data_IF_711551152695
#
_entry.id   IF_711551152695
#
_cell.length_a   1.000
_cell.length_b   1.000
_cell.length_c   1.000
_cell.angle_alpha   90.00
_cell.angle_beta   90.00
_cell.angle_gamma   90.00
#
_symmetry.space_group_name_H-M   'P 1'
#
loop_
_entity.id
_entity.type
_entity.pdbx_description
1 polymer ?
#
# COMPACT_ATOMS: atom_id res chain seq x y z
N UNK A 1 21.80 4.52 -2.64
CA UNK A 1 20.11 4.63 -2.67
C UNK A 1 19.29 3.62 -3.37
N UNK A 2 18.20 3.19 -3.03
CA UNK A 2 17.43 2.51 -3.47
C UNK A 2 16.07 3.35 -3.92
N UNK A 3 15.60 2.88 -5.46
CA UNK A 3 14.38 3.84 -5.70
C UNK A 3 13.57 3.29 -4.93
N UNK A 4 13.18 2.14 -3.82
CA UNK A 4 11.91 1.21 -3.17
C UNK A 4 12.40 1.86 -2.21
N UNK A 5 12.86 3.04 -1.78
CA UNK A 5 12.61 3.68 -0.31
C UNK A 5 13.13 3.32 0.57
N UNK A 6 14.32 2.51 0.41
CA UNK A 6 15.10 1.49 1.11
C UNK A 6 16.04 0.51 0.64
N UNK A 7 16.37 -0.23 1.64
CA UNK A 7 17.19 -1.75 0.40
C UNK A 7 15.86 -3.02 0.63
N UNK A 8 16.08 -3.47 -0.31
CA UNK A 8 14.81 -4.18 -0.25
C UNK A 8 15.86 -6.03 -0.17
N UNK A 9 15.62 -6.28 1.10
CA UNK A 9 16.21 -7.45 1.49
C UNK A 9 15.05 -9.06 1.15
N UNK A 10 15.54 -10.22 0.97
CA UNK A 10 14.42 -11.18 0.72
C UNK A 10 13.45 -11.23 1.22
N UNK A 11 14.09 -11.00 2.85
CA UNK A 11 12.72 -11.17 3.83
C UNK A 11 11.76 -10.07 4.12
N UNK A 12 11.75 -8.70 2.86
CA UNK A 12 10.99 -7.90 2.93
C UNK A 12 10.05 -7.87 1.82
N UNK A 13 10.75 -9.13 0.85
CA UNK A 13 9.64 -9.04 -0.74
C UNK A 13 8.48 -9.71 -0.12
N UNK A 14 7.41 -9.86 -1.29
CA UNK A 14 5.74 -10.03 -1.06
C UNK A 14 5.32 -10.04 -0.09
N UNK A 15 4.92 -11.12 0.59
CA UNK A 15 4.07 -11.32 1.98
C UNK A 15 4.81 -11.32 3.25
N UNK A 16 6.35 -11.06 2.90
CA UNK A 16 7.11 -10.83 4.06
C UNK A 16 7.15 -9.21 4.70
N UNK A 17 6.81 -8.62 4.02
CA UNK A 17 6.93 -7.23 4.20
C UNK A 17 6.58 -7.01 6.06
N UNK A 18 7.42 -5.82 6.27
CA UNK A 18 6.95 -5.31 7.44
C UNK A 18 5.65 -5.48 8.50
N UNK A 19 4.93 -4.57 7.59
CA UNK A 19 3.43 -4.37 8.16
C UNK A 19 2.44 -4.88 7.24
N UNK A 20 2.22 -6.61 7.75
CA UNK A 20 0.80 -6.78 6.67
C UNK A 20 -0.24 -6.00 6.29
N UNK A 21 -0.75 -5.14 6.94
CA UNK A 21 -2.13 -4.54 7.31
C UNK A 21 -1.93 -3.65 5.68
N UNK A 22 -0.91 -3.35 5.45
CA UNK A 22 -0.67 -1.81 4.89
C UNK A 22 -0.59 -2.57 3.44
N UNK A 23 -0.79 -3.61 2.94
CA UNK A 23 -0.78 -4.37 1.80
C UNK A 23 -1.54 -4.13 0.46
N UNK A 24 -2.52 -3.30 0.96
CA UNK A 24 -3.67 -3.58 -0.29
C UNK A 24 -3.77 -1.30 -0.07
N UNK A 25 -2.58 -0.71 -0.35
CA UNK A 25 -2.71 0.51 -0.55
C UNK A 25 -2.85 1.34 0.56
N UNK A 26 -3.99 1.01 1.25
CA UNK A 26 -4.53 2.10 2.30
C UNK A 26 -3.49 2.26 3.46
N UNK A 27 -3.97 2.86 4.32
CA UNK A 27 -3.19 3.26 5.49
C UNK A 27 -4.07 3.32 6.73
N UNK A 28 -3.42 3.25 7.82
CA UNK A 28 -4.50 3.25 9.19
C UNK A 28 -5.56 4.35 9.13
N UNK A 29 -4.54 5.64 8.56
CA UNK A 29 -5.08 7.23 8.59
C UNK A 29 -6.03 7.35 7.41
N UNK A 30 -6.90 7.65 7.43
CA UNK A 30 -8.43 7.48 6.98
C UNK A 30 -8.13 8.99 6.17
N UNK A 31 -7.85 8.23 4.54
CA UNK A 31 -8.09 9.29 3.53
C UNK A 31 -6.16 9.34 2.69
N UNK A 32 -5.65 8.35 3.43
CA UNK A 32 -4.21 8.65 3.37
C UNK A 32 -4.03 7.13 2.84
N UNK A 33 -3.17 7.07 1.36
CA UNK A 33 -2.62 5.55 0.41
C UNK A 33 -1.37 5.75 0.14
N UNK A 34 -0.98 4.48 0.14
CA UNK A 34 0.01 4.06 -0.13
C UNK A 34 0.29 4.00 -2.19
N UNK A 35 1.17 4.79 -2.47
CA UNK A 35 1.61 4.56 -4.22
C UNK A 35 3.61 4.86 -3.99
N UNK A 36 3.67 4.09 -5.11
CA UNK A 36 5.00 4.54 -5.14
C UNK A 36 6.01 3.06 -5.39
N UNK A 37 7.48 2.95 -5.82
CA UNK A 37 7.99 2.60 -6.18
C UNK A 37 8.08 1.00 -4.95
N UNK A 38 8.23 1.37 -4.19
CA UNK A 38 8.55 0.32 -2.96
C UNK A 38 7.15 -0.78 -2.41
N UNK A 39 6.25 -0.06 -3.51
CA UNK A 39 4.72 -0.61 -3.14
C UNK A 39 4.56 -1.70 -4.11
N UNK A 40 3.94 -3.17 -3.63
CA UNK A 40 3.68 -3.78 -5.15
C UNK A 40 3.12 -3.20 -6.25
N UNK A 41 3.49 -3.59 -7.50
CA UNK A 41 4.21 -4.79 -7.80
C UNK A 41 5.54 -4.14 -8.01
N UNK A 42 6.21 -3.04 -7.38
CA UNK A 42 7.58 -2.47 -7.39
C UNK A 42 7.13 -1.50 -8.15
N UNK A 43 8.59 -0.72 -8.65
CA UNK A 43 8.76 0.64 -9.39
C UNK A 43 9.17 0.38 -10.64
N UNK A 44 8.17 0.88 -11.90
CA UNK A 44 8.54 0.53 -13.13
C UNK A 44 8.02 1.67 -13.33
N UNK A 45 7.93 1.70 -15.20
CA UNK A 45 7.29 3.07 -16.04
C UNK A 45 5.76 2.26 -16.40
N UNK A 46 5.44 1.25 -15.93
CA UNK A 46 3.68 1.06 -16.14
C UNK A 46 2.85 1.35 -15.17
N UNK A 47 3.43 2.50 -14.12
CA UNK A 47 2.68 2.71 -13.09
C UNK A 47 1.58 1.84 -12.16
N UNK A 48 1.95 0.65 -12.40
CA UNK A 48 1.04 -0.29 -11.60
C UNK A 48 0.56 -0.26 -10.43
N UNK A 49 1.55 0.18 -9.19
CA UNK A 49 1.32 0.54 -8.13
C UNK A 49 0.12 1.52 -8.25
N UNK A 50 0.13 2.91 -9.11
CA UNK A 50 -0.60 4.03 -9.00
C UNK A 50 -1.94 3.65 -9.61
N UNK A 51 -1.96 2.45 -10.26
CA UNK A 51 -3.34 2.04 -10.47
C UNK A 51 -4.10 1.39 -9.64
N UNK A 52 -3.20 0.69 -8.80
CA UNK A 52 -3.35 -0.06 -7.88
C UNK A 52 -4.35 0.70 -6.83
N UNK A 53 -3.45 1.65 -6.52
CA UNK A 53 -3.74 2.82 -5.03
C UNK A 53 -5.07 3.75 -5.87
N UNK A 54 -5.10 3.35 -6.89
CA UNK A 54 -6.11 4.72 -7.57
C UNK A 54 -7.61 3.83 -7.36
N UNK A 55 -7.80 2.62 -7.58
CA UNK A 55 -8.77 1.19 -8.08
C UNK A 55 -8.93 1.14 -5.91
N UNK A 56 -8.21 1.07 -5.34
CA UNK A 56 -8.66 1.60 -4.00
C UNK A 56 -9.12 2.73 -3.57
N UNK A 57 -8.66 3.80 -3.61
CA UNK A 57 -9.43 4.86 -3.34
C UNK A 57 -10.61 5.08 -4.37
N UNK A 58 -11.15 4.51 -5.32
CA UNK A 58 -12.27 3.83 -5.39
C UNK A 58 -13.16 3.35 -4.96
N UNK A 59 -12.66 2.15 -4.44
CA UNK A 59 -13.17 1.14 -3.72
C UNK A 59 -13.61 1.23 -2.58
N UNK A 60 -13.21 2.77 -1.64
CA UNK A 60 -13.57 3.35 -0.37
C UNK A 60 -14.38 4.27 -0.96
N UNK A 61 -14.39 4.90 -1.49
CA UNK A 61 -15.38 5.83 -1.88
C UNK A 61 -16.58 5.75 -2.42
N UNK A 62 -16.68 4.09 -2.71
CA UNK A 62 -17.71 3.42 -3.23
C UNK A 62 -18.41 2.62 -1.57
N UNK A 63 -17.73 3.17 -0.95
CA UNK A 63 -18.09 2.53 1.09
C UNK A 63 -17.52 0.97 1.02
N UNK A 64 -16.71 0.68 0.18
CA UNK A 64 -15.94 -1.00 0.46
C UNK A 64 -14.92 -0.22 1.27
N UNK A 65 -14.89 0.03 2.63
CA UNK A 65 -13.90 0.21 3.59
C UNK A 65 -13.20 -0.97 4.09
N UNK A 66 -11.96 -1.07 3.86
CA UNK A 66 -10.74 -1.49 4.20
C UNK A 66 -11.11 -1.62 5.85
N UNK A 67 -10.72 -2.28 6.66
CA UNK A 67 -10.85 -3.24 7.73
C UNK A 67 -10.12 -1.94 9.28
N UNK A 68 -9.09 -0.66 8.80
CA UNK A 68 -8.68 -0.22 9.24
C UNK A 68 -9.67 0.48 10.48
N UNK A 69 -11.05 0.85 10.17
CA UNK A 69 -11.64 1.40 10.68
C UNK A 69 -12.08 0.43 12.47
N UNK A 70 -11.41 -0.35 12.52
CA UNK A 70 -11.55 -0.99 13.88
C UNK A 70 -10.67 -0.87 15.06
N UNK A 71 -9.60 -0.24 14.42
CA UNK A 71 -8.32 -0.10 14.78
C UNK A 71 -7.81 1.28 15.14
N UNK A 72 -8.29 2.18 14.64
CA UNK A 72 -7.65 3.70 14.80
C UNK A 72 -7.97 4.29 15.84
N UNK A 73 -9.00 4.08 16.69
CA UNK A 73 -9.48 4.87 17.37
C UNK A 73 -9.26 3.64 18.74
N UNK A 74 -7.92 4.27 19.80
CA UNK A 74 -7.62 3.91 20.91
C UNK A 74 -6.58 4.89 21.17
#
# INVERSE_FOLDING_TARGET
GSIFQGEQGMNQMAFMRPVPDMAQYATPVGGLYLCGAGTHPGGGVTAASGHNAAQRILKDRRGVRWPWKKRATA
#
